data_IF_748941028955
#
_entry.id   IF_748941028955
#
_cell.length_a   1.000
_cell.length_b   1.000
_cell.length_c   1.000
_cell.angle_alpha   90.00
_cell.angle_beta   90.00
_cell.angle_gamma   90.00
#
_symmetry.space_group_name_H-M   'P 1'
#
loop_
_entity.id
_entity.type
_entity.pdbx_description
1 polymer ?
#
# COMPACT_ATOMS: atom_id res chain seq x y z
N UNK A 1 -20.15 18.95 -26.62
CA UNK A 1 -19.59 19.56 -24.95
C UNK A 1 -20.23 20.57 -24.73
N UNK A 2 -21.06 20.64 -23.38
CA UNK A 2 -21.59 22.12 -23.01
C UNK A 2 -20.37 22.66 -22.56
N UNK A 3 -20.29 24.01 -22.86
CA UNK A 3 -19.33 25.14 -21.88
C UNK A 3 -20.10 25.02 -21.16
N UNK A 4 -19.02 24.71 -19.76
CA UNK A 4 -19.67 25.13 -18.45
C UNK A 4 -18.92 26.70 -18.18
N UNK A 5 -19.78 27.75 -18.90
CA UNK A 5 -18.79 28.94 -18.19
C UNK A 5 -19.00 29.51 -16.56
N UNK A 6 -19.62 28.23 -15.47
CA UNK A 6 -20.00 29.07 -14.47
C UNK A 6 -18.69 28.74 -13.21
N UNK A 7 -18.08 29.75 -12.93
CA UNK A 7 -16.35 29.55 -12.31
C UNK A 7 -16.66 29.13 -10.77
N UNK A 8 -17.41 29.91 -10.35
CA UNK A 8 -17.81 29.74 -8.50
C UNK A 8 -19.39 30.05 -8.08
N UNK A 9 -19.83 29.59 -7.34
CA UNK A 9 -20.99 30.42 -6.64
C UNK A 9 -21.17 30.54 -4.61
N UNK A 10 -21.11 32.02 -4.86
CA UNK A 10 -20.99 32.22 -3.76
C UNK A 10 -22.35 31.75 -2.66
N UNK A 11 -22.37 31.60 -1.56
CA UNK A 11 -23.76 31.05 -0.45
C UNK A 11 -23.61 32.00 0.95
N UNK A 12 -24.17 32.96 0.97
CA UNK A 12 -24.62 33.19 2.45
C UNK A 12 -25.46 32.52 3.20
N UNK A 13 -24.84 32.38 4.27
CA UNK A 13 -25.54 31.45 5.27
C UNK A 13 -26.65 31.86 6.41
N UNK A 14 -27.58 32.34 6.88
CA UNK A 14 -28.03 32.79 7.81
C UNK A 14 -28.35 34.16 7.87
N UNK A 15 -28.23 34.58 6.33
CA UNK A 15 -29.15 35.94 6.05
C UNK A 15 -30.28 35.62 6.19
N UNK A 16 -31.58 36.22 7.12
CA UNK A 16 -33.19 36.59 6.20
C UNK A 16 -33.12 37.30 5.43
N UNK A 17 -33.67 36.87 4.26
CA UNK A 17 -34.37 37.79 3.75
C UNK A 17 -34.90 39.24 3.16
N UNK A 18 -35.59 39.02 5.11
CA UNK A 18 -36.70 40.06 5.58
C UNK A 18 -36.29 41.47 6.62
N UNK A 19 -35.27 41.86 6.06
CA UNK A 19 -34.60 43.12 7.01
C UNK A 19 -33.44 43.82 6.16
N UNK A 20 -34.59 44.80 5.11
CA UNK A 20 -33.50 45.95 3.76
C UNK A 20 -33.16 46.64 5.54
N UNK A 21 -32.09 46.18 6.40
CA UNK A 21 -31.02 46.52 6.95
C UNK A 21 -29.84 46.28 5.74
N UNK A 22 -29.41 47.94 5.78
CA UNK A 22 -27.87 47.93 5.00
C UNK A 22 -26.69 47.30 5.85
N UNK A 23 -27.38 47.53 7.06
CA UNK A 23 -25.93 46.98 8.12
C UNK A 23 -25.86 45.33 7.92
N UNK A 24 -24.99 44.83 7.61
CA UNK A 24 -24.31 43.38 7.62
C UNK A 24 -24.52 42.91 9.22
N UNK A 25 -24.28 41.59 9.20
CA UNK A 25 -24.36 41.08 10.58
C UNK A 25 -22.67 41.02 11.20
N UNK A 26 -22.29 41.16 12.35
CA UNK A 26 -21.28 40.87 12.91
C UNK A 26 -20.45 40.16 12.36
N UNK A 27 -21.01 38.93 12.36
CA UNK A 27 -20.44 37.28 11.75
C UNK A 27 -21.30 37.10 10.86
N UNK A 28 -20.38 37.07 10.07
CA UNK A 28 -21.17 36.04 8.03
C UNK A 28 -20.31 34.63 8.41
N UNK A 29 -21.30 34.01 7.56
CA UNK A 29 -21.03 32.72 7.26
C UNK A 29 -21.29 32.58 5.91
N UNK A 30 -20.15 32.41 4.77
CA UNK A 30 -20.39 32.14 3.43
C UNK A 30 -19.95 30.31 2.94
N UNK A 31 -20.01 30.36 2.12
CA UNK A 31 -19.49 28.86 1.38
C UNK A 31 -19.22 29.01 -0.16
N UNK A 32 -18.23 29.26 -0.54
CA UNK A 32 -17.94 29.03 -2.17
C UNK A 32 -17.81 27.57 -2.50
N UNK A 33 -18.65 27.97 -3.21
CA UNK A 33 -18.91 26.12 -4.48
C UNK A 33 -18.49 26.09 -5.76
N UNK A 34 -17.55 24.99 -6.07
CA UNK A 34 -16.81 24.98 -7.36
C UNK A 34 -16.74 23.90 -7.83
N UNK A 35 -16.48 23.37 -9.34
CA UNK A 35 -16.55 22.76 -9.91
C UNK A 35 -15.65 21.74 -8.73
N UNK A 36 -15.90 20.54 -8.20
CA UNK A 36 -15.22 19.26 -8.34
C UNK A 36 -13.71 19.31 -8.80
N UNK A 37 -14.05 19.26 -10.08
CA UNK A 37 -12.73 19.13 -10.94
C UNK A 37 -11.44 19.83 -10.36
N UNK A 38 -11.77 21.43 -9.76
CA UNK A 38 -11.25 22.46 -10.15
C UNK A 38 -10.73 22.87 -8.71
N UNK A 39 -11.57 21.83 -7.62
CA UNK A 39 -10.97 22.41 -6.11
C UNK A 39 -10.88 20.71 -5.75
N UNK A 40 -10.00 20.82 -4.59
CA UNK A 40 -9.66 19.63 -4.11
C UNK A 40 -10.82 18.94 -3.61
N UNK A 41 -10.39 17.56 -3.26
CA UNK A 41 -11.87 17.12 -2.67
C UNK A 41 -11.28 16.77 -0.99
N UNK A 42 -12.46 17.52 -0.25
CA UNK A 42 -13.39 17.64 1.40
C UNK A 42 -13.61 16.69 1.82
N UNK A 43 -13.17 15.42 1.20
CA UNK A 43 -13.67 13.81 2.08
C UNK A 43 -12.29 13.76 2.64
N UNK A 44 -11.23 13.89 2.36
CA UNK A 44 -9.66 13.77 3.42
C UNK A 44 -8.81 15.33 3.19
N UNK A 45 -8.55 15.32 4.68
CA UNK A 45 -7.70 16.76 5.10
C UNK A 45 -6.23 16.07 4.54
N UNK A 46 -5.62 14.85 5.03
CA UNK A 46 -4.22 14.45 4.94
C UNK A 46 -4.43 13.72 3.25
N UNK A 47 -3.20 12.93 2.69
CA UNK A 47 -2.85 12.29 2.16
C UNK A 47 -3.43 10.81 3.08
N UNK A 48 -3.48 9.77 2.06
CA UNK A 48 -3.80 8.44 2.62
C UNK A 48 -1.98 7.41 3.28
N UNK A 49 -1.01 7.99 2.30
CA UNK A 49 0.17 7.65 2.62
C UNK A 49 1.13 8.78 3.06
N UNK A 50 1.50 8.78 3.82
CA UNK A 50 3.14 9.61 3.41
C UNK A 50 4.08 9.37 2.34
N UNK A 51 4.13 10.33 1.79
CA UNK A 51 5.38 10.56 0.88
C UNK A 51 6.24 11.37 0.51
N UNK A 52 7.67 10.98 0.20
CA UNK A 52 8.20 12.14 0.95
C UNK A 52 8.28 12.94 -0.40
N UNK A 53 8.45 13.99 -0.43
CA UNK A 53 8.25 15.21 -1.32
C UNK A 53 7.61 16.33 -1.27
N UNK A 54 8.22 17.71 -2.30
CA UNK A 54 7.05 18.83 -2.40
C UNK A 54 5.84 18.71 -2.65
N UNK A 55 4.80 19.16 -2.57
CA UNK A 55 3.19 19.43 -2.98
C UNK A 55 3.85 20.58 -4.63
N UNK A 56 4.43 19.84 -5.49
CA UNK A 56 4.77 21.06 -6.29
C UNK A 56 3.89 21.12 -7.73
N UNK A 57 2.99 20.02 -7.87
CA UNK A 57 2.34 19.54 -8.83
C UNK A 57 1.03 20.83 -9.58
N UNK A 58 1.07 22.43 -10.02
CA UNK A 58 -0.10 23.17 -10.07
C UNK A 58 -1.12 22.43 -10.12
N UNK A 59 -1.80 21.92 -10.95
CA UNK A 59 -2.66 21.49 -11.31
C UNK A 59 -3.55 19.75 -11.10
N UNK A 60 -2.66 19.38 -9.65
CA UNK A 60 -3.09 18.53 -9.07
C UNK A 60 -2.96 18.54 -6.96
N UNK A 61 -1.89 19.29 -6.94
CA UNK A 61 -1.26 19.69 -5.39
C UNK A 61 -1.98 20.73 -4.99
N UNK A 62 -2.06 21.78 -5.94
CA UNK A 62 -2.23 23.45 -5.86
C UNK A 62 -3.49 23.91 -6.07
N UNK A 63 -4.34 23.25 -6.40
CA UNK A 63 -5.73 22.98 -7.29
C UNK A 63 -6.24 24.74 -6.43
N UNK A 64 -6.50 25.09 -5.20
CA UNK A 64 -6.60 26.07 -4.62
C UNK A 64 -6.07 27.37 -5.18
N UNK A 65 -4.71 27.18 -5.44
CA UNK A 65 -4.03 28.36 -6.36
C UNK A 65 -4.72 28.38 -7.52
N UNK A 66 -4.06 27.26 -8.33
CA UNK A 66 -4.22 27.26 -9.82
C UNK A 66 -5.49 27.57 -10.68
N UNK A 67 -6.97 27.14 -9.90
CA UNK A 67 -7.61 27.67 -10.24
C UNK A 67 -8.96 28.57 -9.62
N UNK A 68 -7.86 29.16 -8.66
CA UNK A 68 -8.60 30.39 -8.06
C UNK A 68 -9.34 30.68 -6.67
N UNK A 69 -9.76 29.42 -6.49
CA UNK A 69 -9.73 29.56 -5.35
C UNK A 69 -10.05 30.59 -4.04
N UNK A 70 -8.59 30.54 -3.68
CA UNK A 70 -7.63 31.10 -3.27
C UNK A 70 -8.15 32.80 -3.42
N UNK A 71 -7.98 33.03 -4.20
CA UNK A 71 -8.36 34.46 -4.94
C UNK A 71 -9.82 34.76 -4.71
N UNK A 72 -11.00 34.14 -5.18
CA UNK A 72 -12.11 34.38 -4.36
C UNK A 72 -12.09 34.71 -3.27
N UNK A 73 -11.70 33.81 -2.33
CA UNK A 73 -11.85 33.69 -1.12
C UNK A 73 -11.15 35.31 -0.72
N UNK A 74 -9.89 35.13 -0.96
CA UNK A 74 -9.48 36.48 -0.35
C UNK A 74 -9.87 38.49 -1.21
N UNK A 75 -10.42 37.97 -2.17
CA UNK A 75 -11.52 39.44 -2.70
C UNK A 75 -12.84 39.41 -1.99
N UNK A 76 -13.41 37.87 -1.36
CA UNK A 76 -14.78 38.33 -0.78
C UNK A 76 -14.12 38.64 1.11
N UNK A 77 -13.57 38.34 1.61
CA UNK A 77 -12.58 38.28 2.48
C UNK A 77 -12.51 39.95 2.90
N UNK A 78 -11.74 40.89 1.94
CA UNK A 78 -11.45 42.06 1.84
C UNK A 78 -13.15 42.94 1.69
N UNK A 79 -13.69 42.55 0.81
CA UNK A 79 -14.80 42.80 0.48
C UNK A 79 -15.59 42.77 2.03
N UNK A 80 -15.62 41.86 2.86
CA UNK A 80 -16.80 41.79 4.04
C UNK A 80 -15.90 42.91 4.55
N UNK A 81 -14.58 42.48 5.08
CA UNK A 81 -14.07 43.48 6.17
C UNK A 81 -14.32 45.16 5.32
N UNK A 82 -13.69 45.21 4.36
CA UNK A 82 -14.62 46.42 3.92
C UNK A 82 -15.95 47.53 4.26
N UNK A 83 -16.64 46.64 4.17
CA UNK A 83 -18.19 47.02 4.30
C UNK A 83 -18.23 46.89 5.88
N UNK A 84 -17.65 45.95 6.94
CA UNK A 84 -17.81 46.22 8.32
C UNK A 84 -16.89 47.03 8.88
N UNK A 85 -15.83 47.59 8.42
CA UNK A 85 -14.40 48.57 9.24
C UNK A 85 -15.06 49.53 8.81
N UNK A 86 -15.89 49.69 7.38
CA UNK A 86 -15.67 51.54 6.66
C UNK A 86 -13.90 51.62 6.30
N UNK A 87 -13.52 50.89 6.44
CA UNK A 87 -11.69 50.98 6.15
C UNK A 87 -11.77 50.93 4.90
N UNK A 88 -11.31 51.19 3.31
CA UNK A 88 -10.76 51.06 2.11
C UNK A 88 -9.71 50.26 2.18
N UNK A 89 -9.03 50.47 3.10
CA UNK A 89 -7.13 49.80 2.96
C UNK A 89 -6.79 48.58 2.82
N UNK A 90 -6.25 48.66 1.11
CA UNK A 90 -5.78 47.14 0.66
C UNK A 90 -4.77 46.84 1.06
N UNK A 91 -4.88 45.28 1.66
CA UNK A 91 -3.35 44.63 2.98
C UNK A 91 -3.10 43.58 1.39
N UNK A 92 -2.25 43.71 1.02
CA UNK A 92 -1.51 42.70 0.13
C UNK A 92 -1.28 41.79 1.05
N UNK A 93 -1.84 40.29 0.71
CA UNK A 93 -1.96 39.18 1.30
C UNK A 93 -1.06 38.37 0.33
N UNK A 94 0.54 37.75 0.66
CA UNK A 94 0.97 36.84 -0.47
C UNK A 94 1.31 35.45 0.23
N UNK A 95 1.20 34.47 -0.69
CA UNK A 95 0.86 33.22 -0.52
C UNK A 95 2.33 32.88 -0.74
N UNK A 96 3.48 32.08 0.12
CA UNK A 96 4.60 31.42 -0.42
C UNK A 96 4.19 29.89 0.46
N UNK A 97 4.73 28.90 0.03
CA UNK A 97 5.22 27.53 0.25
C UNK A 97 6.33 27.22 1.49
N UNK A 98 6.17 26.79 2.29
CA UNK A 98 7.39 26.55 3.47
C UNK A 98 8.23 26.04 2.46
N UNK A 99 9.38 26.14 1.94
CA UNK A 99 11.02 25.33 1.69
C UNK A 99 10.46 23.66 2.40
N UNK A 100 11.03 23.01 1.08
CA UNK A 100 11.23 21.55 1.37
C UNK A 100 12.21 20.97 1.34
N UNK A 101 13.18 20.24 2.19
CA UNK A 101 14.65 19.64 2.42
C UNK A 101 14.87 19.01 0.65
N UNK A 102 16.10 19.04 0.49
CA UNK A 102 16.77 18.00 -0.57
C UNK A 102 15.65 16.84 -0.59
N UNK A 103 15.44 16.66 -1.38
CA UNK A 103 14.87 15.35 -1.91
C UNK A 103 15.18 14.79 -3.28
N UNK A 104 15.48 13.29 -3.22
CA UNK A 104 15.62 12.73 -4.21
C UNK A 104 14.37 12.47 -4.75
N UNK A 105 13.79 12.33 -6.17
CA UNK A 105 12.46 11.52 -6.47
C UNK A 105 12.75 10.95 -7.23
N UNK A 106 13.03 9.47 -7.34
CA UNK A 106 13.07 8.15 -7.72
C UNK A 106 11.88 7.65 -8.30
N UNK A 107 11.05 7.86 -9.43
CA UNK A 107 10.01 7.09 -9.77
C UNK A 107 10.16 6.06 -9.90
N UNK A 108 11.43 5.35 -10.31
CA UNK A 108 11.43 3.38 -9.92
C UNK A 108 11.06 3.24 -8.92
N UNK A 109 11.29 3.46 -7.55
CA UNK A 109 11.17 3.24 -6.28
C UNK A 109 10.06 3.39 -5.89
N UNK A 110 9.33 4.24 -6.15
CA UNK A 110 8.01 4.27 -6.14
C UNK A 110 7.14 3.13 -6.54
N UNK A 111 7.48 2.65 -8.23
CA UNK A 111 6.54 2.19 -8.80
C UNK A 111 7.31 0.49 -8.12
N UNK A 112 8.56 0.28 -8.42
CA UNK A 112 8.68 -1.22 -7.71
C UNK A 112 8.03 -0.78 -6.46
N UNK A 113 8.26 -0.06 -5.32
CA UNK A 113 7.69 -0.66 -4.23
C UNK A 113 5.84 -0.77 -4.11
N UNK A 114 5.39 -0.38 -5.33
CA UNK A 114 4.19 -0.97 -5.40
C UNK A 114 4.33 -2.80 -5.76
N UNK A 115 4.91 -3.17 -6.67
CA UNK A 115 4.98 -4.08 -7.28
C UNK A 115 5.82 -5.26 -6.76
N UNK A 116 6.69 -4.98 -6.05
CA UNK A 116 7.53 -5.49 -5.38
C UNK A 116 7.17 -6.61 -4.68
N UNK A 117 5.74 -6.72 -3.84
CA UNK A 117 5.40 -7.80 -3.23
C UNK A 117 5.25 -8.86 -4.18
N UNK A 118 4.63 -8.37 -5.76
CA UNK A 118 4.03 -9.45 -6.25
C UNK A 118 5.16 -10.30 -6.90
N UNK A 119 6.23 -9.71 -7.57
CA UNK A 119 7.70 -10.38 -7.93
C UNK A 119 7.87 -11.32 -7.09
N UNK A 120 8.18 -11.18 -5.91
CA UNK A 120 8.97 -11.45 -4.66
C UNK A 120 7.95 -13.02 -4.23
N UNK A 121 6.39 -12.87 -4.30
CA UNK A 121 5.25 -14.03 -4.48
C UNK A 121 5.55 -15.09 -5.26
N UNK A 122 5.72 -14.43 -6.80
CA UNK A 122 6.00 -15.21 -8.12
C UNK A 122 6.89 -16.18 -8.18
N UNK A 123 8.41 -15.42 -7.30
CA UNK A 123 9.93 -16.22 -7.51
C UNK A 123 9.66 -17.72 -6.90
N UNK A 124 8.80 -17.57 -6.00
CA UNK A 124 8.40 -19.08 -5.26
C UNK A 124 6.94 -20.16 -5.43
N UNK A 125 6.67 -19.52 -6.64
CA UNK A 125 5.43 -20.50 -6.69
C UNK A 125 5.71 -21.88 -7.38
N UNK A 126 7.13 -22.08 -8.17
CA UNK A 126 7.12 -23.25 -8.48
C UNK A 126 7.65 -23.69 -7.97
N UNK A 127 8.61 -23.21 -6.89
CA UNK A 127 9.47 -24.05 -5.73
C UNK A 127 8.34 -24.91 -4.74
N UNK A 128 7.07 -23.64 -4.95
CA UNK A 128 6.17 -24.55 -3.98
C UNK A 128 5.24 -25.73 -4.45
N UNK A 129 4.97 -25.56 -5.88
CA UNK A 129 4.08 -26.45 -6.53
C UNK A 129 4.84 -27.87 -6.66
N UNK A 130 6.42 -28.12 -6.83
CA UNK A 130 6.92 -28.47 -7.04
C UNK A 130 7.44 -29.69 -5.66
N UNK A 131 7.34 -28.71 -4.11
CA UNK A 131 7.73 -29.30 -3.27
C UNK A 131 6.18 -30.19 -2.89
N UNK A 132 5.44 -29.33 -3.36
CA UNK A 132 3.48 -30.36 -2.93
C UNK A 132 3.56 -31.65 -3.63
N UNK A 133 4.27 -31.57 -4.89
CA UNK A 133 4.29 -32.58 -5.80
C UNK A 133 4.90 -33.47 -5.24
N UNK A 134 6.23 -33.45 -4.42
CA UNK A 134 7.35 -33.98 -3.91
C UNK A 134 6.82 -34.90 -3.00
N UNK A 135 6.07 -34.36 -1.86
CA UNK A 135 5.68 -35.05 -0.92
C UNK A 135 4.46 -36.11 -1.46
N UNK A 136 3.31 -35.62 -2.36
CA UNK A 136 2.13 -35.84 -2.39
C UNK A 136 2.76 -37.55 -3.40
N UNK A 137 3.61 -37.28 -3.81
CA UNK A 137 4.35 -38.14 -4.97
C UNK A 137 4.81 -39.03 -3.91
N UNK A 138 5.71 -39.26 -3.05
CA UNK A 138 5.98 -40.49 -2.24
C UNK A 138 4.89 -41.01 -1.49
N UNK A 139 3.82 -40.07 -0.87
CA UNK A 139 2.53 -40.39 -0.82
C UNK A 139 1.62 -41.83 -1.99
N UNK A 140 1.96 -41.09 -2.80
CA UNK A 140 1.14 -41.94 -3.86
C UNK A 140 1.33 -43.22 -3.98
N UNK A 141 3.26 -42.96 -3.97
CA UNK A 141 4.12 -44.77 -4.10
C UNK A 141 4.20 -45.09 -3.08
N UNK A 142 3.08 -45.07 -1.89
CA UNK A 142 3.53 -45.62 -0.28
C UNK A 142 4.97 -45.84 0.24
N UNK A 143 5.61 -44.73 0.07
CA UNK A 143 7.46 -44.87 -0.11
C UNK A 143 7.22 -44.62 1.58
N UNK A 144 6.23 -43.89 2.09
CA UNK A 144 6.86 -43.35 3.59
C UNK A 144 6.28 -44.48 4.36
N UNK A 145 4.84 -45.43 4.08
CA UNK A 145 4.99 -46.55 4.80
C UNK A 145 5.50 -47.72 4.84
N UNK A 146 6.77 -48.25 3.39
CA UNK A 146 8.11 -48.42 3.41
C UNK A 146 9.30 -48.02 4.38
N UNK A 147 9.78 -47.24 4.48
CA UNK A 147 10.16 -45.93 5.35
C UNK A 147 9.84 -46.63 6.88
N UNK A 148 8.33 -46.44 7.09
CA UNK A 148 8.18 -46.91 8.37
C UNK A 148 8.32 -47.98 8.58
N UNK A 149 8.20 -48.83 8.13
CA UNK A 149 7.97 -50.84 8.14
C UNK A 149 10.14 -50.73 8.52
N UNK A 150 10.95 -49.90 7.83
CA UNK A 150 12.31 -50.11 8.28
C UNK A 150 12.27 -49.66 9.57
N UNK A 151 11.60 -49.32 10.22
CA UNK A 151 11.94 -48.48 11.78
C UNK A 151 12.22 -47.08 11.78
N UNK A 152 12.12 -46.36 10.38
CA UNK A 152 12.37 -44.91 10.66
C UNK A 152 10.81 -44.35 11.48
N UNK A 153 10.92 -43.38 12.22
CA UNK A 153 10.29 -42.68 13.09
C UNK A 153 9.14 -41.23 12.04
N UNK A 154 8.29 -41.24 12.16
CA UNK A 154 7.37 -40.60 11.22
C UNK A 154 7.94 -38.65 11.46
N UNK A 155 8.66 -38.83 12.60
CA UNK A 155 8.78 -37.37 12.63
C UNK A 155 10.32 -37.34 12.43
N UNK A 156 11.21 -38.29 11.81
CA UNK A 156 12.30 -38.31 11.17
C UNK A 156 12.10 -37.60 9.36
N UNK A 157 11.24 -38.53 8.69
CA UNK A 157 10.45 -37.90 7.36
C UNK A 157 9.99 -36.72 7.06
N UNK A 158 9.19 -35.67 8.67
CA UNK A 158 8.67 -34.76 8.42
C UNK A 158 10.06 -33.62 8.64
N UNK A 159 11.06 -33.97 9.39
CA UNK A 159 12.13 -32.92 9.54
C UNK A 159 13.26 -33.04 8.37
N UNK A 160 13.33 -34.34 7.95
CA UNK A 160 14.49 -34.34 6.47
C UNK A 160 13.42 -34.01 5.27
N UNK A 161 12.49 -33.74 4.99
CA UNK A 161 11.42 -33.13 3.97
C UNK A 161 11.78 -31.19 4.99
N UNK A 162 11.45 -31.12 5.98
CA UNK A 162 11.52 -29.52 6.36
C UNK A 162 13.36 -29.04 5.88
N UNK A 163 13.85 -29.93 6.50
CA UNK A 163 15.70 -29.51 6.48
C UNK A 163 16.22 -29.54 5.05
N UNK A 164 15.17 -30.05 3.88
CA UNK A 164 15.58 -30.49 2.32
C UNK A 164 15.41 -28.70 1.76
N UNK A 165 13.84 -28.97 1.89
CA UNK A 165 13.18 -27.48 1.81
C UNK A 165 13.59 -26.68 1.81
N UNK A 166 14.11 -25.80 3.32
CA UNK A 166 13.97 -25.31 4.10
C UNK A 166 15.36 -24.73 3.19
N UNK A 167 16.16 -26.10 3.11
CA UNK A 167 18.02 -25.56 2.56
C UNK A 167 18.00 -25.26 1.44
N UNK A 168 16.53 -25.07 0.60
CA UNK A 168 16.81 -25.14 -0.84
C UNK A 168 16.01 -23.38 -0.56
N UNK A 169 15.08 -23.40 -0.02
CA UNK A 169 14.58 -22.03 0.35
C UNK A 169 15.29 -20.90 1.67
N UNK A 170 16.66 -21.50 1.60
CA UNK A 170 17.49 -20.36 2.34
C UNK A 170 18.28 -20.03 1.30
N UNK A 171 18.93 -20.98 0.32
CA UNK A 171 19.97 -20.64 -0.63
C UNK A 171 19.27 -19.46 -2.27
N UNK A 172 17.79 -20.05 -1.86
CA UNK A 172 17.17 -19.05 -3.06
C UNK A 172 17.08 -17.88 -2.45
N UNK A 173 16.84 -17.27 -1.18
CA UNK A 173 16.81 -16.18 -0.28
C UNK A 173 18.00 -15.43 -0.15
N UNK A 174 19.07 -16.17 0.02
CA UNK A 174 20.66 -15.30 0.15
C UNK A 174 20.91 -15.08 -1.24
N UNK A 175 20.51 -15.50 -2.20
CA UNK A 175 20.87 -15.30 -3.89
C UNK A 175 20.05 -13.72 -4.36
N UNK A 176 18.47 -13.90 -3.59
CA UNK A 176 17.62 -12.76 -3.62
C UNK A 176 18.39 -12.00 -3.60
N UNK A 177 18.52 -11.74 -1.54
CA UNK A 177 19.02 -11.05 -0.74
C UNK A 177 20.38 -10.38 -1.47
N UNK A 178 21.15 -10.94 -1.89
CA UNK A 178 22.73 -10.10 -2.92
C UNK A 178 21.82 -9.24 -4.32
N UNK A 179 21.01 -10.20 -4.98
CA UNK A 179 20.37 -9.74 -6.10
C UNK A 179 19.66 -8.02 -5.40
N UNK A 180 19.28 -7.86 -4.26
CA UNK A 180 18.14 -6.96 -4.07
C UNK A 180 19.12 -5.38 -3.75
N UNK A 181 20.15 -6.16 -2.92
CA UNK A 181 21.90 -5.07 -2.06
C UNK A 181 22.34 -4.72 -3.26
N UNK A 182 23.11 -5.85 -4.20
CA UNK A 182 23.77 -5.41 -5.37
C UNK A 182 22.81 -4.92 -6.44
N UNK A 183 21.64 -4.79 -6.64
CA UNK A 183 20.95 -4.41 -7.60
C UNK A 183 20.42 -2.79 -7.28
N UNK A 184 21.26 -2.61 -6.22
CA UNK A 184 20.34 -1.08 -5.63
C UNK A 184 19.03 -1.02 -5.75
N UNK A 185 18.35 -2.08 -5.01
CA UNK A 185 16.88 -1.78 -5.29
C UNK A 185 16.40 -1.47 -3.75
N UNK A 186 17.06 -2.00 -2.82
CA UNK A 186 16.91 -2.01 -1.09
C UNK A 186 18.52 -1.36 -0.89
N UNK A 187 18.75 -0.02 -1.10
CA UNK A 187 20.17 0.02 -0.82
C UNK A 187 20.36 0.74 0.86
N UNK A 188 19.07 1.34 1.04
CA UNK A 188 19.19 2.21 2.36
C UNK A 188 19.10 0.45 3.51
N UNK A 189 18.55 -0.07 3.36
CA UNK A 189 18.09 -1.37 4.24
C UNK A 189 19.34 -1.88 4.50
N UNK A 190 19.53 -2.50 5.76
CA UNK A 190 20.63 -3.71 6.01
C UNK A 190 20.15 -5.34 5.34
N UNK A 191 21.07 -5.29 4.58
CA UNK A 191 20.66 -6.81 4.41
C UNK A 191 20.57 -8.38 5.08
N UNK A 192 20.99 -8.17 5.91
CA UNK A 192 20.70 -9.28 7.28
C UNK A 192 19.48 -9.01 7.78
N UNK A 193 18.61 -8.10 7.89
CA UNK A 193 16.92 -7.92 7.93
C UNK A 193 16.35 -8.63 7.08
N UNK A 194 16.95 -8.29 5.52
CA UNK A 194 16.22 -8.51 4.27
C UNK A 194 16.28 -10.21 4.17
N UNK A 195 17.74 -10.79 4.77
CA UNK A 195 17.98 -11.96 5.05
C UNK A 195 16.94 -12.56 5.30
N UNK A 196 16.65 -12.79 6.90
CA UNK A 196 16.16 -13.24 7.92
C UNK A 196 14.23 -12.89 7.50
N UNK A 197 14.04 -12.03 7.38
CA UNK A 197 12.92 -11.48 6.68
C UNK A 197 12.46 -12.73 5.63
N UNK A 198 13.36 -12.82 4.39
CA UNK A 198 13.45 -13.98 3.06
C UNK A 198 13.08 -15.35 3.95
N UNK A 199 13.98 -15.27 4.54
CA UNK A 199 13.89 -16.89 5.28
C UNK A 199 12.75 -17.27 6.21
N UNK A 200 12.20 -16.02 7.15
CA UNK A 200 11.16 -16.48 8.12
C UNK A 200 9.68 -17.13 6.99
N UNK A 201 9.84 -16.36 5.25
CA UNK A 201 9.14 -16.45 4.54
C UNK A 201 9.13 -17.49 4.40
N UNK A 202 10.28 -18.46 3.82
CA UNK A 202 10.72 -19.59 2.81
C UNK A 202 10.09 -20.30 4.08
N UNK A 203 10.25 -20.92 5.80
CA UNK A 203 10.29 -21.42 6.82
C UNK A 203 8.32 -21.33 6.74
N UNK A 204 7.91 -20.25 6.70
CA UNK A 204 6.39 -20.20 6.29
C UNK A 204 5.71 -21.07 5.14
N UNK A 205 6.46 -20.61 4.07
CA UNK A 205 5.78 -21.53 3.06
C UNK A 205 6.27 -22.69 3.16
N UNK A 206 6.90 -23.55 2.92
CA UNK A 206 7.29 -25.37 3.55
C UNK A 206 6.52 -25.65 4.38
N UNK A 207 5.87 -24.80 5.57
CA UNK A 207 4.96 -25.64 6.46
C UNK A 207 3.35 -25.62 5.97
N UNK A 208 3.19 -24.26 4.96
CA UNK A 208 2.17 -24.48 4.33
C UNK A 208 1.84 -25.19 3.46
N UNK A 209 3.30 -25.59 3.08
CA UNK A 209 3.29 -26.40 1.52
C UNK A 209 2.56 -27.93 2.34
N UNK A 210 3.40 -28.34 3.38
CA UNK A 210 2.92 -29.68 4.41
C UNK A 210 1.82 -29.78 4.75
N UNK A 211 0.81 -28.73 4.99
CA UNK A 211 -0.40 -28.22 5.21
C UNK A 211 -1.38 -28.75 3.81
N UNK A 212 -0.82 -28.17 2.25
CA UNK A 212 -1.68 -28.55 1.60
C UNK A 212 -1.54 -29.75 1.05
N UNK A 213 -0.20 -30.11 1.13
CA UNK A 213 0.57 -31.66 0.71
C UNK A 213 -0.44 -32.67 1.48
N UNK A 214 -0.98 -32.56 2.83
CA UNK A 214 -1.67 -33.61 3.62
C UNK A 214 -2.93 -33.51 3.23
N UNK A 215 -3.73 -33.16 2.47
CA UNK A 215 -5.15 -32.93 1.84
C UNK A 215 -5.35 -33.53 0.16
N UNK A 216 -3.73 -33.98 -0.54
CA UNK A 216 -4.05 -34.41 -1.72
C UNK A 216 -3.35 -35.77 -1.74
N UNK A 217 -4.10 -36.70 -2.63
CA UNK A 217 -3.34 -37.94 -2.78
C UNK A 217 -2.49 -38.34 -4.37
N UNK A 218 -2.86 -37.34 -5.16
CA UNK A 218 -2.38 -37.50 -6.72
C UNK A 218 -1.11 -36.46 -7.08
N UNK A 219 -0.09 -36.84 -7.18
CA UNK A 219 1.09 -35.72 -7.22
C UNK A 219 1.10 -34.79 -8.59
N UNK A 220 0.62 -34.89 -9.29
CA UNK A 220 -0.09 -34.06 -10.76
C UNK A 220 -0.85 -33.23 -10.47
N UNK A 221 -1.99 -33.28 -9.42
CA UNK A 221 -3.43 -32.77 -9.30
C UNK A 221 -2.89 -31.75 -8.39
N UNK A 222 -1.93 -32.53 -7.75
CA UNK A 222 -1.37 -31.37 -6.14
C UNK A 222 -0.89 -30.24 -6.54
N UNK A 223 0.34 -30.83 -7.58
CA UNK A 223 1.34 -29.80 -7.94
C UNK A 223 0.39 -28.38 -8.48
N UNK A 224 -0.76 -29.16 -9.37
CA UNK A 224 -1.40 -28.19 -10.37
C UNK A 224 -2.13 -27.24 -9.38
N UNK A 225 -3.04 -27.81 -8.85
CA UNK A 225 -3.56 -27.00 -7.14
C UNK A 225 -3.17 -26.38 -6.15
N UNK A 226 -1.74 -26.75 -6.02
CA UNK A 226 -1.03 -25.65 -5.21
C UNK A 226 -0.46 -24.75 -5.99
N UNK A 227 0.09 -24.55 -7.20
CA UNK A 227 0.51 -23.75 -7.70
C UNK A 227 -1.20 -22.87 -8.08
N UNK A 228 -2.01 -23.15 -8.17
CA UNK A 228 -3.19 -21.87 -7.82
C UNK A 228 -4.10 -21.83 -6.64
N UNK A 229 -3.91 -22.50 -5.57
CA UNK A 229 -4.05 -21.83 -4.33
C UNK A 229 -2.69 -21.36 -3.63
N UNK A 230 -1.49 -20.65 -4.15
CA UNK A 230 -0.46 -20.22 -3.57
C UNK A 230 -0.94 -18.99 -4.01
N UNK A 231 -1.26 -19.01 -5.73
CA UNK A 231 -1.98 -17.42 -6.11
C UNK A 231 -3.22 -16.91 -5.11
N UNK A 232 -4.20 -18.16 -5.56
CA UNK A 232 -5.21 -17.56 -4.39
C UNK A 232 -5.26 -16.87 -3.11
N UNK A 233 -4.25 -17.56 -2.21
CA UNK A 233 -3.73 -16.72 -1.56
C UNK A 233 -3.08 -16.01 -1.12
N UNK A 234 -3.01 -14.94 -2.11
CA UNK A 234 -1.87 -13.66 -2.73
C UNK A 234 -3.04 -13.11 -2.76
N UNK A 235 -3.98 -13.50 -3.44
CA UNK A 235 -5.20 -12.05 -4.01
C UNK A 235 -5.63 -11.36 -2.93
N UNK A 236 -5.84 -11.38 -1.99
CA UNK A 236 -6.32 -11.23 -0.23
C UNK A 236 -5.16 -9.49 0.09
N UNK A 237 -4.40 -9.91 -0.27
CA UNK A 237 -3.36 -8.89 -0.28
C UNK A 237 -3.50 -7.31 -0.75
N UNK A 238 -3.87 -7.06 -1.96
CA UNK A 238 -3.92 -5.76 -2.95
C UNK A 238 -5.41 -5.37 -2.06
N UNK A 239 -6.59 -6.13 -1.93
CA UNK A 239 -7.42 -5.37 -1.02
C UNK A 239 -7.38 -4.94 0.47
N UNK A 240 -6.25 -5.54 1.30
CA UNK A 240 -5.59 -5.14 2.80
C UNK A 240 -4.72 -3.92 2.51
N UNK A 241 -4.20 -3.87 1.25
CA UNK A 241 -3.93 -2.75 0.87
C UNK A 241 -4.72 -1.22 0.61
N UNK A 242 -5.66 -1.79 -0.14
CA UNK A 242 -6.98 -0.60 -0.83
C UNK A 242 -7.67 -0.20 0.80
N UNK A 243 -7.87 -1.13 1.75
CA UNK A 243 -8.92 -1.16 2.66
C UNK A 243 -8.28 -1.18 4.16
N UNK A 244 -6.81 -0.64 3.96
CA UNK A 244 -5.95 -0.65 4.85
C UNK A 244 -6.34 0.49 6.23
N UNK A 245 -7.41 1.58 5.59
CA UNK A 245 -7.93 3.04 6.66
C UNK A 245 -9.38 2.06 7.81
N UNK A 246 -9.71 0.71 7.03
CA UNK A 246 -10.74 0.86 7.89
C UNK A 246 -11.03 -0.66 8.46
N UNK A 247 -9.52 -1.25 8.38
CA UNK A 247 -9.43 -2.64 8.94
C UNK A 247 -8.33 -2.73 10.17
N UNK A 248 -8.92 -2.76 11.53
CA UNK A 248 -8.45 -3.06 13.05
C UNK A 248 -7.43 -4.00 12.90
N UNK A 249 -6.66 -3.96 13.86
CA UNK A 249 -5.18 -4.31 14.08
C UNK A 249 -5.84 -6.37 13.98
N UNK A 250 -7.09 -6.38 14.86
CA UNK A 250 -7.59 -7.86 14.75
C UNK A 250 -7.64 -8.37 13.17
N UNK A 251 -8.14 -7.57 12.49
CA UNK A 251 -8.66 -7.90 10.95
C UNK A 251 -7.15 -8.29 10.43
N UNK A 252 -6.24 -7.68 10.78
CA UNK A 252 -4.81 -7.80 9.85
C UNK A 252 -4.22 -8.91 10.32
N UNK A 253 -4.20 -9.53 11.70
CA UNK A 253 -3.61 -10.08 12.57
C UNK A 253 -4.16 -11.55 11.87
N UNK A 254 -5.65 -11.58 11.60
CA UNK A 254 -6.37 -13.00 10.87
C UNK A 254 -6.03 -12.96 9.69
N UNK A 255 -5.83 -11.76 8.81
CA UNK A 255 -4.98 -11.93 7.10
C UNK A 255 -4.04 -12.30 7.56
N UNK A 256 -3.13 -12.27 8.15
CA UNK A 256 -1.64 -12.28 8.11
C UNK A 256 -1.26 -13.63 8.73
N UNK A 257 -2.32 -14.50 9.09
CA UNK A 257 -2.44 -16.00 9.31
C UNK A 257 -1.97 -16.49 7.59
N UNK A 258 -2.39 -15.83 6.90
CA UNK A 258 -2.05 -16.43 5.47
C UNK A 258 -0.62 -15.59 5.18
N UNK A 259 0.53 -16.79 4.90
CA UNK A 259 1.86 -16.74 4.63
C UNK A 259 2.01 -15.49 3.40
N UNK A 260 1.30 -15.62 2.39
CA UNK A 260 1.39 -14.86 1.14
C UNK A 260 1.30 -13.43 1.77
N UNK A 261 -0.27 -13.11 2.23
CA UNK A 261 -0.90 -11.72 2.65
C UNK A 261 -0.01 -11.30 3.89
N UNK A 262 0.57 -11.77 4.47
CA UNK A 262 1.71 -11.27 5.68
C UNK A 262 2.80 -10.62 5.23
N UNK A 263 3.13 -11.66 4.22
CA UNK A 263 5.04 -11.39 3.56
C UNK A 263 4.57 -10.02 2.47
N UNK A 264 3.61 -9.87 2.09
CA UNK A 264 3.17 -8.50 0.80
C UNK A 264 2.75 -7.64 2.04
N UNK A 265 2.20 -7.29 2.84
CA UNK A 265 2.30 -6.18 3.99
C UNK A 265 3.90 -5.92 4.51
N UNK A 266 4.72 -7.06 5.06
CA UNK A 266 6.25 -6.62 4.97
C UNK A 266 7.06 -6.46 4.50
N UNK A 267 6.57 -6.39 2.97
CA UNK A 267 7.14 -5.88 1.71
C UNK A 267 6.92 -4.74 1.53
N UNK A 268 5.53 -4.26 1.72
CA UNK A 268 5.24 -2.66 1.48
C UNK A 268 5.56 -1.71 3.00
N UNK A 269 5.98 -2.84 3.66
CA UNK A 269 6.52 -1.38 4.58
C UNK A 269 8.19 -1.45 4.79
N UNK A 270 9.16 -2.30 4.15
CA UNK A 270 10.30 -2.35 3.47
C UNK A 270 10.27 -0.85 2.42
N UNK A 271 9.33 -1.10 1.62
CA UNK A 271 9.61 -0.27 0.49
C UNK A 271 9.06 1.07 0.59
N UNK A 272 7.93 1.52 1.77
CA UNK A 272 7.88 2.51 2.61
C UNK A 272 9.26 2.83 2.89
N UNK A 273 9.47 2.67 4.13
CA UNK A 273 10.58 3.00 4.87
C UNK A 273 11.99 3.10 3.64
N UNK A 274 12.06 2.58 2.93
CA UNK A 274 13.49 2.44 1.44
C UNK A 274 12.79 4.12 0.71
N UNK A 275 11.71 4.60 0.71
CA UNK A 275 11.25 5.59 -0.11
C UNK A 275 11.71 6.82 0.92
N UNK A 276 11.77 6.73 2.42
CA UNK A 276 11.55 7.94 3.44
C UNK A 276 13.58 7.74 3.68
N UNK A 277 14.51 6.83 3.73
CA UNK A 277 15.62 6.79 3.90
C UNK A 277 16.05 6.73 5.16
#
# INVERSE_FOLDING_TARGET
MRENKLWAALVFAGMKSSQDTDVLPPFIRYKIRMDARKVDSTKKIEDRFFRPGPRRRPTIDLKYLTFGFAYLQDLVEHSIIALQTGWERTSGVYLQQFPYPCYIFDQFIVTIAESFPMFMVLSWVYSFAMLIKSIVREKELRLKEVMRVMGLGSGVLWLSWFIDAFGFMLISSLLLTCILKFGQVLDHSDPGVIFVFLACFGASIVCKAFLVAALFSRANIAAAAGGILFFTCYLPYPFVKLWKDHLNIHHKSALSLVPNVAFGLGCSYFAHFEEEG
#
